data_IF_365130769476
#
_entry.id   IF_365130769476
#
_cell.length_a   1.000
_cell.length_b   1.000
_cell.length_c   1.000
_cell.angle_alpha   90.00
_cell.angle_beta   90.00
_cell.angle_gamma   90.00
#
_symmetry.space_group_name_H-M   'P 1'
#
loop_
_entity.id
_entity.type
_entity.pdbx_description
1 polymer ?
#
# COMPACT_ATOMS: atom_id res chain seq x y z
N UNK A 1 -8.36 12.65 45.19
CA UNK A 1 -8.61 11.75 44.89
C UNK A 1 -9.96 11.59 44.16
N UNK A 2 -10.10 11.24 42.77
CA UNK A 2 -8.80 11.42 41.62
C UNK A 2 -9.03 11.81 40.65
N UNK A 3 -8.48 12.62 39.89
CA UNK A 3 -8.26 12.94 38.50
C UNK A 3 -8.35 11.70 37.24
N UNK A 4 -10.03 11.67 36.89
CA UNK A 4 -10.09 11.11 35.57
C UNK A 4 -9.55 12.17 34.55
N UNK A 5 -8.38 12.24 34.39
CA UNK A 5 -7.83 13.00 33.00
C UNK A 5 -9.30 11.54 31.90
N UNK A 6 -10.27 12.04 31.02
CA UNK A 6 -10.83 11.44 29.84
C UNK A 6 -9.39 11.25 29.48
N UNK A 7 -8.69 10.57 28.43
CA UNK A 7 -8.21 10.40 27.06
C UNK A 7 -8.73 10.58 26.20
N UNK A 8 -9.38 11.51 25.51
CA UNK A 8 -9.69 11.72 24.36
C UNK A 8 -8.63 11.79 23.18
N UNK A 9 -8.41 10.42 23.27
CA UNK A 9 -7.28 10.32 22.45
C UNK A 9 -8.50 10.02 20.76
N UNK A 10 -9.17 11.03 20.34
CA UNK A 10 -9.44 10.44 19.10
C UNK A 10 -8.73 10.12 18.12
N UNK A 11 -8.30 8.88 18.34
CA UNK A 11 -7.32 8.60 16.97
C UNK A 11 -7.58 8.94 15.71
N UNK A 12 -6.66 10.01 15.68
CA UNK A 12 -5.79 10.81 14.57
C UNK A 12 -5.30 9.79 12.83
N UNK A 13 -5.98 9.25 13.02
CA UNK A 13 -6.27 8.22 12.04
C UNK A 13 -6.52 7.99 10.72
N UNK A 14 -6.25 7.73 9.50
CA UNK A 14 -6.89 7.23 7.92
C UNK A 14 -6.86 6.00 7.71
N UNK A 15 -7.66 5.19 7.51
CA UNK A 15 -8.32 3.77 6.83
C UNK A 15 -8.27 3.63 5.42
N UNK A 16 -6.86 3.71 4.91
CA UNK A 16 -6.85 4.01 3.12
C UNK A 16 -7.41 1.84 2.62
N UNK A 17 -7.89 2.11 1.81
CA UNK A 17 -7.93 0.79 0.97
C UNK A 17 -7.53 1.29 -0.27
N UNK A 18 -6.09 0.08 -0.74
CA UNK A 18 -5.24 0.44 -1.06
C UNK A 18 -5.60 -1.10 -2.53
N UNK A 19 -4.97 -0.97 -3.38
CA UNK A 19 -5.45 -2.00 -4.61
C UNK A 19 -3.99 -1.81 -5.48
N UNK A 20 -3.59 -3.17 -5.46
CA UNK A 20 -2.38 -3.18 -6.62
C UNK A 20 -2.86 -3.39 -8.22
N UNK A 21 -3.06 -2.23 -8.75
CA UNK A 21 -3.21 -2.67 -10.51
C UNK A 21 -2.59 -2.34 -11.56
N UNK A 22 -2.15 -3.82 -12.09
CA UNK A 22 -1.33 -3.69 -13.22
C UNK A 22 -1.53 -2.76 -14.40
N UNK A 23 -0.12 -3.22 -15.12
CA UNK A 23 -0.44 -2.14 -16.39
C UNK A 23 -1.56 -2.45 -17.37
N UNK A 24 -2.41 -1.67 -17.96
CA UNK A 24 -3.05 -2.03 -19.26
C UNK A 24 -3.00 -2.69 -20.03
N UNK A 25 -1.50 -2.78 -20.37
CA UNK A 25 -0.87 -3.56 -21.80
C UNK A 25 -1.30 -4.92 -21.39
N UNK A 26 -1.10 -6.06 -20.04
CA UNK A 26 -1.19 -6.79 -19.57
C UNK A 26 -2.84 -7.79 -19.88
N UNK A 27 -3.60 -6.75 -20.30
CA UNK A 27 -5.30 -6.76 -20.96
C UNK A 27 -5.48 -7.80 -22.25
N UNK A 28 -3.76 -7.63 -23.30
CA UNK A 28 -3.49 -8.18 -24.69
C UNK A 28 -2.39 -9.25 -24.40
N UNK A 29 -2.21 -9.69 -23.04
CA UNK A 29 -1.62 -11.15 -23.33
C UNK A 29 -2.06 -11.82 -21.69
N UNK A 30 -2.91 -12.90 -22.71
CA UNK A 30 -4.13 -13.42 -21.57
C UNK A 30 -3.25 -14.27 -20.85
N UNK A 31 -2.22 -14.74 -20.83
CA UNK A 31 -1.29 -15.07 -20.10
C UNK A 31 -0.97 -15.00 -18.60
N UNK A 32 -0.52 -13.66 -19.35
CA UNK A 32 0.25 -12.82 -18.35
C UNK A 32 -0.86 -12.40 -17.07
N UNK A 33 -1.65 -11.65 -17.77
CA UNK A 33 -3.18 -11.49 -16.84
C UNK A 33 -3.82 -12.98 -16.09
N UNK A 34 -3.64 -13.93 -16.68
CA UNK A 34 -3.98 -15.30 -15.77
C UNK A 34 -2.35 -15.62 -14.69
N UNK A 35 -1.85 -15.27 -14.88
CA UNK A 35 -0.31 -15.45 -14.35
C UNK A 35 -0.67 -14.16 -12.93
N UNK A 36 -0.78 -12.93 -13.20
CA UNK A 36 -1.21 -11.94 -12.18
C UNK A 36 -2.17 -11.66 -11.12
N UNK A 37 -3.50 -12.64 -11.74
CA UNK A 37 -4.50 -12.96 -11.10
C UNK A 37 -4.18 -14.21 -10.18
N UNK A 38 -3.83 -15.04 -10.96
CA UNK A 38 -3.05 -16.22 -10.04
C UNK A 38 -2.29 -16.13 -8.88
N UNK A 39 -1.65 -15.16 -8.79
CA UNK A 39 -0.26 -14.81 -7.61
C UNK A 39 -1.01 -14.36 -6.36
N UNK A 40 -0.01 -14.73 -5.12
CA UNK A 40 -0.48 -14.49 -4.03
C UNK A 40 -0.02 -12.92 -3.86
N UNK A 41 0.03 -12.12 -3.47
CA UNK A 41 0.74 -10.83 -2.95
C UNK A 41 0.72 -10.96 -1.30
N UNK A 42 1.42 -11.84 -0.44
CA UNK A 42 1.05 -11.64 1.18
C UNK A 42 1.73 -10.25 1.79
N UNK A 43 1.63 -10.26 3.30
CA UNK A 43 1.41 -9.08 4.19
C UNK A 43 3.41 -8.63 3.75
N UNK A 44 4.42 -9.04 3.84
CA UNK A 44 5.88 -9.54 3.54
C UNK A 44 6.01 -8.27 2.50
N UNK A 45 5.08 -8.55 1.12
CA UNK A 45 5.47 -8.18 -0.09
C UNK A 45 4.43 -6.72 0.11
N UNK A 46 3.66 -7.01 0.93
CA UNK A 46 2.96 -5.31 1.01
C UNK A 46 3.91 -4.37 1.42
N UNK A 47 3.92 -4.95 2.67
CA UNK A 47 5.28 -3.83 3.33
C UNK A 47 6.39 -3.69 2.68
N UNK A 48 6.87 -4.23 2.17
CA UNK A 48 8.22 -4.10 1.08
C UNK A 48 7.88 -2.89 -0.36
N UNK A 49 6.84 -3.19 -0.34
CA UNK A 49 6.00 -2.01 -1.42
C UNK A 49 6.01 -0.80 -0.86
N UNK A 50 5.08 -0.49 -0.24
CA UNK A 50 4.88 0.59 1.10
C UNK A 50 5.89 1.30 1.28
N UNK A 51 7.03 0.47 1.76
CA UNK A 51 8.49 1.08 2.61
C UNK A 51 9.50 2.13 1.11
N UNK A 52 9.44 0.52 0.30
CA UNK A 52 10.00 1.38 -1.05
C UNK A 52 9.74 2.13 -1.79
N UNK A 53 7.68 2.72 -1.52
CA UNK A 53 7.49 3.37 -2.62
C UNK A 53 7.93 4.90 -1.35
N UNK A 54 7.60 5.09 -0.29
CA UNK A 54 7.87 5.94 0.55
C UNK A 54 9.73 6.33 0.63
N UNK A 55 10.49 5.52 0.41
CA UNK A 55 11.76 5.35 0.32
C UNK A 55 12.37 6.39 -1.24
N UNK A 56 11.69 5.93 -2.35
CA UNK A 56 11.39 6.17 -3.54
C UNK A 56 11.28 7.58 -3.55
N UNK A 57 10.27 8.16 -2.69
CA UNK A 57 9.97 9.74 -2.98
C UNK A 57 10.84 10.55 -1.69
N UNK A 58 10.82 10.33 -0.45
CA UNK A 58 10.90 10.41 0.65
C UNK A 58 12.18 10.04 1.20
N UNK A 59 12.88 9.42 1.32
CA UNK A 59 14.44 8.42 1.24
C UNK A 59 13.78 8.21 2.73
N UNK A 60 14.91 7.70 3.44
CA UNK A 60 14.91 7.18 5.13
C UNK A 60 13.70 7.60 6.05
N UNK A 61 13.42 8.92 5.44
CA UNK A 61 12.43 9.43 6.47
C UNK A 61 10.71 9.11 5.99
N UNK A 62 11.09 9.07 4.91
CA UNK A 62 9.83 8.16 4.04
C UNK A 62 9.82 7.06 5.03
N UNK A 63 10.77 6.23 5.06
CA UNK A 63 10.45 4.87 5.36
C UNK A 63 10.27 4.71 6.48
N UNK A 64 10.63 5.47 7.44
CA UNK A 64 10.34 4.66 8.84
C UNK A 64 8.98 6.31 9.15
N UNK A 65 8.29 6.07 8.49
CA UNK A 65 6.56 6.96 8.81
C UNK A 65 6.16 5.56 8.99
N UNK A 66 5.07 5.78 9.90
CA UNK A 66 4.40 4.93 10.66
C UNK A 66 3.34 4.08 9.79
N UNK A 67 2.90 3.03 9.78
CA UNK A 67 1.89 2.74 9.32
C UNK A 67 1.49 1.04 9.58
N UNK A 68 0.07 0.58 9.72
CA UNK A 68 0.16 -0.52 10.22
C UNK A 68 -1.14 -1.51 8.64
N UNK A 69 -0.87 -2.86 8.53
CA UNK A 69 -1.71 -3.45 7.49
C UNK A 69 -3.11 -4.22 8.30
N UNK A 70 -3.88 -3.39 9.05
CA UNK A 70 -4.77 -4.43 10.26
C UNK A 70 -5.22 -4.99 9.58
N UNK A 71 -6.17 -5.05 7.88
CA UNK A 71 -6.48 -6.01 7.19
C UNK A 71 -5.88 -6.58 6.12
N UNK A 72 -6.34 -7.66 5.21
CA UNK A 72 -5.54 -8.28 3.62
C UNK A 72 -6.66 -8.41 2.97
N UNK A 73 -7.45 -7.63 2.14
CA UNK A 73 -8.74 -7.86 1.79
C UNK A 73 -8.83 -8.94 1.07
N UNK A 74 -7.71 -9.23 0.19
CA UNK A 74 -7.51 -10.03 -0.79
C UNK A 74 -5.96 -9.70 -0.98
N UNK A 75 -5.94 -10.82 -2.24
CA UNK A 75 -3.96 -11.21 -2.51
C UNK A 75 -3.64 -9.67 -3.63
N UNK A 76 -4.42 -8.56 -4.13
CA UNK A 76 -4.10 -7.23 -4.66
C UNK A 76 -4.84 -6.31 -3.51
N UNK A 77 -5.25 -6.64 -2.56
CA UNK A 77 -5.86 -5.44 -2.03
C UNK A 77 -5.91 -5.38 -0.10
N UNK A 78 -5.73 -4.18 0.29
CA UNK A 78 -5.17 -4.24 1.63
C UNK A 78 -6.06 -3.18 2.59
N UNK A 79 -6.20 -2.94 3.63
CA UNK A 79 -6.72 -1.88 4.48
C UNK A 79 -5.52 -1.51 5.30
N UNK A 80 -4.74 0.00 4.77
CA UNK A 80 -3.42 0.26 5.51
C UNK A 80 -4.02 1.80 6.23
N UNK A 81 -4.02 1.65 7.63
CA UNK A 81 -3.81 2.47 8.59
C UNK A 81 -2.83 3.42 8.91
N UNK A 82 -3.01 4.57 8.56
CA UNK A 82 -1.74 5.66 8.37
C UNK A 82 -2.67 6.91 9.63
N UNK A 83 -1.41 7.84 10.17
CA UNK A 83 -1.52 8.96 10.89
C UNK A 83 -2.26 10.34 9.65
N UNK A 84 -3.13 10.71 10.13
CA UNK A 84 -3.67 11.65 8.99
C UNK A 84 -2.84 12.85 8.84
N UNK A 85 -2.01 13.28 9.31
CA UNK A 85 -0.56 14.27 8.97
C UNK A 85 0.00 13.55 7.75
N UNK A 86 0.10 12.03 7.97
CA UNK A 86 0.81 11.43 7.10
C UNK A 86 0.21 11.40 5.65
N UNK A 87 -1.16 11.73 5.41
CA UNK A 87 -1.93 10.96 4.34
C UNK A 87 -1.24 11.76 2.93
N UNK A 88 -0.72 13.08 2.96
CA UNK A 88 -0.33 13.59 1.34
C UNK A 88 0.75 12.81 1.49
N UNK A 89 1.81 12.02 2.11
CA UNK A 89 2.74 11.31 1.68
C UNK A 89 2.86 10.75 1.59
N UNK A 90 1.73 9.49 1.95
CA UNK A 90 1.43 8.24 1.63
C UNK A 90 0.94 8.47 -0.08
N UNK A 91 -0.16 9.32 0.00
CA UNK A 91 -0.73 9.51 -0.98
C UNK A 91 0.08 9.86 -2.16
N UNK A 92 1.06 11.01 -1.95
CA UNK A 92 2.36 10.71 -3.09
C UNK A 92 3.41 9.99 -3.12
N UNK A 93 3.75 9.35 -2.46
CA UNK A 93 4.43 8.30 -2.99
C UNK A 93 3.87 6.98 -3.54
N UNK A 94 2.67 6.77 -3.56
CA UNK A 94 1.76 5.70 -4.19
C UNK A 94 1.73 6.29 -5.62
N UNK A 95 1.28 7.50 -5.70
CA UNK A 95 0.72 7.94 -7.16
C UNK A 95 1.89 7.98 -7.97
N UNK A 96 3.23 8.40 -7.59
CA UNK A 96 4.79 8.46 -8.24
C UNK A 96 5.06 6.84 -8.16
N UNK A 97 4.45 5.80 -7.78
CA UNK A 97 5.25 4.83 -7.61
C UNK A 97 5.02 3.79 -8.46
N UNK A 98 5.78 3.50 -9.61
CA UNK A 98 5.46 2.15 -10.58
C UNK A 98 6.62 1.71 -9.59
N UNK A 99 6.11 0.23 -9.56
CA UNK A 99 6.79 -1.33 -9.35
C UNK A 99 6.65 -2.48 -10.62
N UNK A 100 7.88 -3.25 -10.68
CA UNK A 100 7.70 -4.11 -11.12
C UNK A 100 7.37 -5.44 -10.50
N UNK A 101 6.62 -6.80 -10.46
CA UNK A 101 6.33 -7.39 -10.25
C UNK A 101 7.60 -8.91 -10.28
N UNK A 102 8.36 -8.79 -11.16
CA UNK A 102 9.66 -9.62 -11.13
C UNK A 102 10.65 -9.27 -9.96
N UNK A 103 10.32 -8.20 -9.02
CA UNK A 103 11.17 -7.69 -7.96
C UNK A 103 10.77 -9.04 -7.03
N UNK A 104 9.71 -9.50 -6.96
CA UNK A 104 9.19 -10.33 -5.86
C UNK A 104 9.48 -12.04 -6.87
N UNK A 105 8.64 -11.92 -7.72
CA UNK A 105 8.70 -13.35 -8.97
C UNK A 105 8.98 -13.02 -10.19
N UNK A 106 10.10 -13.56 -9.89
CA UNK A 106 10.94 -13.99 -11.12
C UNK A 106 10.17 -14.39 -12.79
N UNK A 107 9.35 -14.75 -12.65
CA UNK A 107 8.22 -15.20 -13.99
C UNK A 107 7.30 -13.92 -14.40
N UNK A 108 7.10 -12.80 -13.67
CA UNK A 108 6.02 -11.95 -13.41
C UNK A 108 6.91 -10.74 -13.59
N UNK A 109 7.42 -10.63 -14.73
CA UNK A 109 8.00 -8.80 -15.67
C UNK A 109 6.38 -7.89 -15.94
N UNK A 110 5.73 -7.37 -14.81
CA UNK A 110 4.69 -6.99 -15.27
C UNK A 110 4.97 -5.18 -14.25
N UNK A 111 4.84 -4.06 -14.50
CA UNK A 111 4.69 -3.24 -13.77
C UNK A 111 2.89 -2.87 -13.20
N UNK A 112 2.99 -2.50 -12.40
CA UNK A 112 2.22 -2.21 -11.20
C UNK A 112 2.10 -0.67 -10.68
N UNK A 113 1.06 -0.29 -10.56
CA UNK A 113 0.67 1.10 -9.76
C UNK A 113 -0.10 0.51 -7.96
N UNK A 114 0.34 1.56 -7.28
CA UNK A 114 -0.79 1.24 -6.07
C UNK A 114 -1.83 2.11 -6.51
N UNK A 115 -3.37 1.98 -6.15
CA UNK A 115 -4.64 2.90 -6.67
C UNK A 115 -5.22 2.88 -4.70
N UNK A 116 -5.22 4.05 -4.17
CA UNK A 116 -5.93 4.03 -3.38
C UNK A 116 -8.03 4.45 -3.85
N UNK A 117 -8.43 3.39 -3.24
CA UNK A 117 -9.92 2.95 -3.78
C UNK A 117 -10.84 4.36 -2.88
N UNK A 118 -10.51 3.96 -2.00
CA UNK A 118 -11.40 4.81 -0.62
C UNK A 118 -10.07 5.27 0.73
N UNK A 119 -10.38 6.51 0.96
CA UNK A 119 -10.39 6.75 2.62
C UNK A 119 -11.40 6.38 3.90
N UNK A 120 -11.36 6.43 4.93
CA UNK A 120 -12.49 6.28 6.11
C UNK A 120 -11.53 7.62 6.79
N UNK A 121 -12.21 8.82 7.54
CA UNK A 121 -11.91 8.57 9.28
C UNK A 121 -12.09 7.71 10.30
#
# INVERSE_FOLDING_TARGET
MSLVEEDEHEDNVYYLNLEIVPDPSINEDKQLLKEFKETNIDSIIWNSIILTSLNKMYGLIGESSPFEIPTIIDSKSIILKIQIEDFEKFNNSFISYIFNLSKFYSALNINCQIRINKFNK
#
